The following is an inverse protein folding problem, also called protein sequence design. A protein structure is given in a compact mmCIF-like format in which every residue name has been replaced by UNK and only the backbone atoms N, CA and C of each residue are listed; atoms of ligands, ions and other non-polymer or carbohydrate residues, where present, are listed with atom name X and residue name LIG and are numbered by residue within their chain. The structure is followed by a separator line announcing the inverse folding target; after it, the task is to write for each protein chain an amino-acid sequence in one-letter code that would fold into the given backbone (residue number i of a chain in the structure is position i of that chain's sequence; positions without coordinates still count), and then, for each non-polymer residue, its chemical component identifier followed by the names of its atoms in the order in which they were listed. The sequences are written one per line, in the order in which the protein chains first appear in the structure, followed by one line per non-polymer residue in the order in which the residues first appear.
data_IF_128389827697
#
_entry.id   IF_128389827697
#
_cell.length_a   1.000
_cell.length_b   1.000
_cell.length_c   1.000
_cell.angle_alpha   90.00
_cell.angle_beta   90.00
_cell.angle_gamma   90.00
#
_symmetry.space_group_name_H-M   'P 1'
#
loop_
_entity.id
_entity.type
_entity.pdbx_description
1 polymer ?
#
# COMPACT_ATOMS: atom_id res chain seq x y z
N UNK A 1 1.63 1.81 24.43
CA UNK A 1 2.11 1.09 23.26
C UNK A 1 2.40 -0.08 23.43
N UNK A 2 3.23 -0.26 24.62
CA UNK A 2 3.73 -1.79 24.83
C UNK A 2 2.94 -3.25 25.39
N UNK A 3 1.69 -2.39 25.74
CA UNK A 3 0.70 -3.68 26.76
C UNK A 3 -0.22 -3.74 25.27
N UNK A 4 -0.44 -2.92 24.57
CA UNK A 4 -1.36 -3.22 23.20
C UNK A 4 -0.21 -4.39 22.24
N UNK A 5 1.18 -4.00 21.98
CA UNK A 5 2.09 -4.79 21.03
C UNK A 5 2.22 -6.29 21.81
N UNK A 6 2.41 -6.80 22.85
CA UNK A 6 2.12 -7.74 23.81
C UNK A 6 0.46 -8.55 23.48
N UNK A 7 -0.47 -7.26 23.77
CA UNK A 7 -1.24 -8.53 23.49
C UNK A 7 -1.83 -8.73 21.69
N UNK A 8 -1.10 -7.62 21.06
CA UNK A 8 -1.87 -8.08 19.75
C UNK A 8 -0.69 -9.15 19.00
N UNK A 9 0.69 -9.33 19.59
CA UNK A 9 1.51 -10.72 19.74
C UNK A 9 0.38 -12.07 19.95
N UNK A 10 -0.01 -11.76 20.88
CA UNK A 10 -1.00 -12.79 21.63
C UNK A 10 -2.06 -13.42 21.22
N UNK A 11 -3.14 -12.23 20.09
CA UNK A 11 -3.61 -12.70 19.54
C UNK A 11 -3.98 -12.70 17.79
N UNK A 12 -2.58 -12.31 17.70
CA UNK A 12 -2.20 -12.84 15.76
C UNK A 12 -1.60 -14.19 16.22
N UNK A 13 -1.08 -14.61 17.22
CA UNK A 13 -0.76 -16.08 17.77
C UNK A 13 -2.13 -17.30 17.97
N UNK A 14 -3.46 -16.94 18.00
CA UNK A 14 -4.50 -16.88 18.35
C UNK A 14 -5.12 -17.31 16.56
N UNK A 15 -5.04 -15.74 15.74
CA UNK A 15 -5.61 -16.09 14.46
C UNK A 15 -6.91 -15.86 14.11
N UNK A 16 -7.61 -14.92 14.80
CA UNK A 16 -8.81 -14.05 14.72
C UNK A 16 -8.64 -13.61 14.03
N UNK A 17 -9.06 -13.09 12.56
CA UNK A 17 -8.76 -11.69 12.32
C UNK A 17 -9.38 -10.63 12.49
N UNK A 18 -10.94 -10.79 12.84
CA UNK A 18 -11.18 -9.51 13.35
C UNK A 18 -11.22 -8.81 14.69
N UNK A 19 -10.54 -10.22 15.79
CA UNK A 19 -10.10 -9.59 17.02
C UNK A 19 -8.77 -8.68 17.04
N UNK A 20 -7.76 -9.39 16.07
CA UNK A 20 -6.67 -8.67 15.29
C UNK A 20 -7.09 -7.30 14.73
N UNK A 21 -7.79 -7.07 14.03
CA UNK A 21 -8.39 -5.79 13.39
C UNK A 21 -8.50 -4.60 14.50
N UNK A 22 -10.00 -5.28 15.01
CA UNK A 22 -10.48 -4.23 16.01
C UNK A 22 -9.27 -3.92 17.28
N UNK A 23 -7.85 -5.08 17.41
CA UNK A 23 -6.88 -4.87 18.29
C UNK A 23 -6.02 -3.67 17.41
N UNK A 24 -5.36 -3.42 16.18
CA UNK A 24 -5.08 -2.47 15.81
C UNK A 24 -5.55 -1.61 15.70
N UNK A 25 -6.83 -1.52 15.39
CA UNK A 25 -7.56 0.01 15.27
C UNK A 25 -7.45 0.63 16.78
N UNK A 26 -8.13 -0.28 17.91
CA UNK A 26 -8.23 0.79 19.29
C UNK A 26 -6.21 1.13 19.00
N UNK A 27 -5.13 0.58 19.09
CA UNK A 27 -3.98 0.78 19.73
C UNK A 27 -3.71 1.96 18.65
N UNK A 28 -4.19 2.28 17.34
CA UNK A 28 -4.19 3.32 16.79
C UNK A 28 -4.84 4.35 16.75
N UNK A 29 -5.59 4.54 17.75
CA UNK A 29 -6.81 5.47 17.91
C UNK A 29 -6.20 6.34 19.11
N UNK A 30 -4.85 5.89 19.80
CA UNK A 30 -4.10 6.41 20.26
C UNK A 30 -2.75 6.77 19.72
N UNK A 31 -2.00 5.75 18.98
CA UNK A 31 -1.07 6.31 18.39
C UNK A 31 -0.70 6.71 17.00
N UNK A 32 -1.87 7.20 16.55
CA UNK A 32 -1.35 7.45 15.23
C UNK A 32 -0.85 7.89 14.28
N UNK A 33 0.45 8.36 14.88
CA UNK A 33 1.74 8.72 14.12
C UNK A 33 2.35 8.04 14.23
N UNK A 34 2.40 6.77 15.29
CA UNK A 34 3.23 5.27 14.95
C UNK A 34 3.81 4.74 13.90
N UNK A 35 4.48 4.79 12.92
CA UNK A 35 4.37 4.33 11.68
C UNK A 35 4.37 2.97 11.75
N UNK A 36 4.94 2.30 12.67
CA UNK A 36 5.47 0.70 12.46
C UNK A 36 4.58 0.38 13.16
N UNK A 37 3.59 0.74 13.85
CA UNK A 37 1.90 0.66 13.98
C UNK A 37 1.31 -0.10 12.68
N UNK A 38 0.80 1.23 11.82
CA UNK A 38 0.27 1.11 10.70
C UNK A 38 1.10 0.22 9.62
N UNK A 39 2.30 0.47 9.93
CA UNK A 39 3.40 -0.79 8.96
C UNK A 39 2.58 -2.25 9.81
N UNK A 40 2.93 -2.82 10.47
CA UNK A 40 2.42 -4.08 11.34
C UNK A 40 0.79 -4.40 10.95
N UNK A 41 -0.08 -3.42 11.21
CA UNK A 41 -1.53 -3.64 10.86
C UNK A 41 -1.51 -3.66 9.32
N UNK A 42 -1.24 -2.46 8.13
CA UNK A 42 -1.65 -3.17 6.64
C UNK A 42 -0.54 -4.14 5.96
N UNK A 43 0.24 -4.67 6.71
CA UNK A 43 1.01 -5.70 6.33
C UNK A 43 0.11 -6.95 6.97
N UNK A 44 -0.52 -6.91 8.03
CA UNK A 44 -1.30 -8.17 8.54
C UNK A 44 -2.43 -8.19 7.34
N UNK A 45 -2.75 -7.02 6.94
CA UNK A 45 -4.36 -6.61 5.84
C UNK A 45 -3.87 -7.21 4.84
N UNK A 46 -3.05 -6.94 4.18
CA UNK A 46 -2.66 -7.34 2.96
C UNK A 46 -1.95 -8.84 2.72
N UNK A 47 -1.75 -9.44 4.03
CA UNK A 47 -1.09 -10.87 3.86
C UNK A 47 -2.18 -12.03 3.91
N UNK A 48 -3.20 -11.81 5.46
CA UNK A 48 -4.45 -12.65 5.54
C UNK A 48 -5.93 -12.47 4.83
N UNK A 49 -5.85 -11.16 4.58
CA UNK A 49 -7.30 -10.79 4.37
C UNK A 49 -7.50 -10.98 2.37
N UNK A 50 -8.58 -11.30 2.04
CA UNK A 50 -9.17 -11.07 0.68
C UNK A 50 -8.96 -9.73 0.26
N UNK A 51 -8.92 -8.95 -0.85
CA UNK A 51 -8.67 -8.01 -1.62
C UNK A 51 -9.71 -7.13 -1.13
N UNK A 52 -10.87 -7.51 -1.30
CA UNK A 52 -12.35 -6.97 -1.13
C UNK A 52 -11.99 -6.50 0.61
N UNK A 53 -11.77 -7.09 1.36
CA UNK A 53 -12.16 -7.12 2.42
C UNK A 53 -10.85 -6.47 3.13
N UNK A 54 -9.53 -6.30 2.87
CA UNK A 54 -8.34 -5.38 2.92
C UNK A 54 -9.03 -4.22 2.47
N UNK A 55 -9.34 -4.08 1.34
CA UNK A 55 -9.34 -2.89 0.93
C UNK A 55 -10.54 -1.68 1.64
N UNK A 56 -11.93 -3.03 2.04
CA UNK A 56 -12.92 -1.63 2.99
C UNK A 56 -12.37 -1.31 4.23
N UNK A 57 -11.27 -2.30 4.96
CA UNK A 57 -10.53 -1.62 6.19
C UNK A 57 -9.52 -0.65 5.77
N UNK A 58 -8.86 -0.86 4.69
CA UNK A 58 -7.79 0.51 4.40
C UNK A 58 -8.62 2.14 3.87
N UNK A 59 -9.85 1.61 2.73
CA UNK A 59 -10.43 2.66 2.11
C UNK A 59 -10.77 3.90 3.89
N UNK A 60 -11.30 3.26 4.89
CA UNK A 60 -12.39 4.09 5.78
C UNK A 60 -11.14 4.93 6.86
N UNK A 61 -10.13 4.36 6.66
CA UNK A 61 -8.83 4.68 7.96
C UNK A 61 -8.09 5.59 7.81
N UNK A 62 -8.26 6.48 7.27
CA UNK A 62 -7.24 7.86 7.22
C UNK A 62 -5.38 7.37 7.18
N UNK A 63 -5.07 6.22 7.26
CA UNK A 63 -3.83 5.73 7.66
C UNK A 63 -2.91 6.45 6.84
N UNK A 64 -2.84 6.65 5.06
CA UNK A 64 -1.87 7.72 4.72
C UNK A 64 -1.94 9.12 4.94
N UNK A 65 -2.80 9.84 5.94
CA UNK A 65 -3.14 10.68 6.68
C UNK A 65 -2.42 11.07 7.68
N UNK A 66 -2.35 9.82 8.17
CA UNK A 66 -1.28 10.14 9.59
C UNK A 66 0.05 10.06 9.59
N UNK A 67 0.56 9.05 9.00
CA UNK A 67 1.80 8.48 8.44
C UNK A 67 1.98 8.79 6.68
N UNK A 68 1.63 10.13 6.12
CA UNK A 68 1.96 10.27 4.65
C UNK A 68 3.06 10.02 4.14
N UNK A 69 4.60 10.16 5.14
CA UNK A 69 6.07 9.71 4.77
C UNK A 69 6.40 8.65 4.56
N UNK A 70 5.99 7.78 5.02
CA UNK A 70 5.98 6.28 4.81
C UNK A 70 5.44 5.53 3.53
N UNK A 71 6.84 5.15 2.69
CA UNK A 71 5.90 5.12 1.14
C UNK A 71 5.56 3.28 1.81
N UNK A 72 5.51 3.12 2.08
CA UNK A 72 5.43 1.13 2.32
C UNK A 72 4.25 1.08 2.65
N UNK A 73 3.51 2.29 3.67
CA UNK A 73 1.84 2.53 3.55
C UNK A 73 1.07 2.61 2.46
N UNK A 74 1.65 3.48 1.87
CA UNK A 74 1.27 4.00 0.14
C UNK A 74 1.19 2.54 -0.57
N UNK A 75 2.33 1.26 -0.51
CA UNK A 75 2.32 0.50 -1.36
C UNK A 75 1.67 -0.54 -0.52
N UNK A 76 1.27 -0.83 0.38
CA UNK A 76 0.36 -1.93 0.71
C UNK A 76 -0.96 -1.12 0.63
N UNK A 77 -1.30 -0.07 0.61
CA UNK A 77 -2.77 0.66 0.25
C UNK A 77 -2.78 0.36 -1.20
N UNK A 78 -2.18 0.20 -1.99
CA UNK A 78 -1.69 -0.06 -3.56
C UNK A 78 -1.96 -1.39 -3.84
N UNK A 79 -1.69 -2.40 -3.19
CA UNK A 79 -1.46 -3.63 -3.19
C UNK A 79 -2.97 -4.30 -2.81
N UNK A 80 -3.93 -3.31 -2.27
CA UNK A 80 -5.34 -3.60 -1.91
C UNK A 80 -6.09 -3.37 -2.99
N UNK A 81 -5.88 -2.66 -3.64
CA UNK A 81 -6.51 -2.13 -4.67
C UNK A 81 -6.40 -2.92 -6.16
N UNK A 82 -6.27 -3.85 -6.20
CA UNK A 82 -5.70 -4.98 -7.68
C UNK A 82 -7.18 -4.27 -8.19
N UNK A 83 -8.22 -4.64 -7.92
CA UNK A 83 -9.75 -4.52 -8.88
C UNK A 83 -10.16 -3.15 -9.11
N UNK A 84 -9.44 -1.81 -8.32
CA UNK A 84 -10.32 -0.27 -8.54
C UNK A 84 -8.94 0.39 -8.98
N UNK A 85 -8.72 0.06 -10.37
CA UNK A 85 -7.57 0.58 -11.10
C UNK A 85 -7.31 2.32 -10.97
N UNK A 86 -8.88 2.60 -11.15
CA UNK A 86 -8.95 4.45 -11.63
C UNK A 86 -8.43 4.68 -9.73
N UNK A 87 -8.84 4.18 -8.82
CA UNK A 87 -8.88 4.80 -7.27
C UNK A 87 -7.28 4.25 -7.02
N UNK A 88 -6.55 3.24 -7.90
CA UNK A 88 -4.79 2.72 -7.61
C UNK A 88 -4.28 4.06 -8.22
N UNK A 89 -4.83 4.46 -9.77
CA UNK A 89 -3.99 5.76 -10.16
C UNK A 89 -4.10 6.77 -9.28
N UNK A 90 -4.84 6.96 -8.91
CA UNK A 90 -5.23 8.17 -7.74
C UNK A 90 -4.51 8.34 -6.26
N UNK A 91 -4.43 7.18 -6.04
CA UNK A 91 -3.39 6.75 -4.71
C UNK A 91 -2.13 6.97 -5.10
N UNK A 92 -1.41 6.34 -6.45
CA UNK A 92 -0.27 6.58 -6.29
C UNK A 92 -0.18 8.17 -6.50
N UNK A 93 -0.91 8.78 -7.55
CA UNK A 93 -0.26 10.11 -7.84
C UNK A 93 -0.46 10.74 -6.82
N UNK A 94 -1.20 10.65 -5.59
CA UNK A 94 -1.48 11.20 -4.16
C UNK A 94 -0.16 11.10 -3.68
N UNK A 95 0.40 9.79 -3.76
CA UNK A 95 1.99 9.37 -3.10
C UNK A 95 2.70 10.08 -3.11
N UNK A 96 2.74 10.30 -4.86
CA UNK A 96 3.88 11.02 -5.53
C UNK A 96 4.22 12.51 -4.80
N UNK A 97 3.06 13.04 -4.38
CA UNK A 97 2.83 14.54 -3.47
C UNK A 97 3.76 14.38 -2.38
N UNK A 98 3.48 13.43 -1.80
CA UNK A 98 4.66 13.27 -0.19
C UNK A 98 5.88 13.51 -0.24
N UNK A 99 6.54 14.06 1.05
CA UNK A 99 7.47 14.36 0.57
C UNK A 99 8.89 13.06 1.38
N UNK A 100 8.81 12.00 0.89
CA UNK A 100 9.79 11.02 1.21
C UNK A 100 10.86 11.46 1.60
N UNK A 101 11.45 10.30 2.27
CA UNK A 101 13.18 10.97 2.79
C UNK A 101 14.42 10.82 1.73
N UNK A 102 14.02 9.43 0.59
CA UNK A 102 14.32 9.10 -0.21
C UNK A 102 14.17 8.74 -1.54
N UNK A 103 14.99 8.77 -2.64
CA UNK A 103 14.39 8.20 -3.68
C UNK A 103 14.30 7.02 -4.08
N UNK A 104 14.64 6.22 -3.40
CA UNK A 104 14.24 4.80 -3.19
C UNK A 104 12.91 4.47 -2.52
N UNK A 105 12.19 5.24 -1.97
CA UNK A 105 10.94 5.34 -1.60
C UNK A 105 10.06 5.42 -2.89
N UNK A 106 10.13 6.51 -3.65
CA UNK A 106 9.45 6.69 -4.57
C UNK A 106 9.34 5.27 -5.99
N UNK A 107 11.00 4.89 -5.82
CA UNK A 107 11.19 3.61 -6.47
C UNK A 107 10.32 2.37 -5.94
N UNK A 108 10.14 2.56 -4.73
CA UNK A 108 9.00 1.44 -4.30
C UNK A 108 7.51 1.87 -4.74
N UNK A 109 7.39 3.03 -4.76
CA UNK A 109 6.34 3.32 -5.60
C UNK A 109 5.89 2.88 -6.72
N UNK A 110 6.79 3.10 -7.68
CA UNK A 110 6.55 3.17 -9.55
C UNK A 110 7.15 1.49 -9.30
N UNK A 111 7.69 0.55 -8.91
CA UNK A 111 7.75 -0.54 -9.11
C UNK A 111 6.49 -2.02 -8.46
N UNK A 112 5.48 -0.78 -7.77
CA UNK A 112 4.51 -1.54 -7.18
C UNK A 112 3.64 -1.05 -8.21
N UNK A 113 3.80 0.31 -8.72
CA UNK A 113 2.45 0.65 -10.19
C UNK A 113 2.93 -0.40 -10.57
N UNK A 114 3.98 -0.44 -11.64
CA UNK A 114 4.54 -1.19 -12.54
C UNK A 114 4.20 -2.68 -12.94
N UNK A 115 4.50 -3.31 -11.58
CA UNK A 115 3.46 -4.65 -11.30
C UNK A 115 2.33 -4.71 -11.16
N UNK A 116 1.29 -4.14 -11.10
CA UNK A 116 -0.35 -4.01 -11.37
C UNK A 116 -0.14 -3.88 -12.31
N UNK A 117 0.16 -2.65 -13.07
CA UNK A 117 0.03 -2.83 -14.57
C UNK A 117 0.06 -3.85 -15.68
N UNK A 118 1.93 -4.32 -14.83
CA UNK A 118 2.07 -5.97 -15.75
C UNK A 118 1.09 -7.15 -14.98
N UNK A 119 0.29 -7.21 -14.01
CA UNK A 119 -0.87 -8.07 -13.85
C UNK A 119 -2.18 -7.85 -14.90
N UNK A 120 -2.67 -6.42 -14.92
CA UNK A 120 -3.47 -6.14 -16.30
C UNK A 120 -3.04 -6.89 -17.54
N UNK A 121 -2.03 -7.08 -17.77
CA UNK A 121 -1.94 -7.50 -19.03
C UNK A 121 -2.67 -9.25 -19.17
N UNK A 122 -3.61 -9.31 -20.13
CA UNK A 122 -3.84 -10.76 -20.37
C UNK A 122 -3.32 -11.38 -21.30
N UNK A 123 -2.30 -10.73 -22.60
CA UNK A 123 -1.87 -11.15 -23.68
C UNK A 123 -0.75 -10.54 -23.69
N UNK A 124 0.25 -11.11 -23.80
CA UNK A 124 1.45 -10.83 -24.38
C UNK A 124 2.07 -10.80 -25.72
N UNK A 125 1.32 -9.84 -26.58
CA UNK A 125 2.32 -9.65 -28.00
C UNK A 125 2.36 -7.91 -27.85
N UNK A 126 2.89 -7.51 -29.05
CA UNK A 126 3.51 -6.22 -29.33
C UNK A 126 2.36 -5.38 -29.27
N UNK A 127 0.87 -5.48 -29.98
CA UNK A 127 0.27 -5.02 -30.86
C UNK A 127 -1.35 -4.78 -29.31
N UNK A 128 -0.44 -5.57 -28.28
CA UNK A 128 -1.68 -5.34 -27.07
C UNK A 128 -1.39 -3.61 -26.60
N UNK A 129 -2.72 -3.47 -26.14
CA UNK A 129 -2.88 -2.24 -25.96
C UNK A 129 -1.84 -2.08 -24.37
N UNK A 130 -2.59 -2.98 -23.47
CA UNK A 130 -2.39 -3.24 -22.35
C UNK A 130 -0.44 -3.51 -21.83
N UNK A 131 -0.17 -4.63 -23.11
CA UNK A 131 1.39 -4.05 -23.35
C UNK A 131 1.94 -2.81 -23.42
N UNK A 132 1.29 -2.16 -24.03
CA UNK A 132 1.74 -0.67 -24.56
C UNK A 132 1.96 0.24 -23.28
N UNK A 133 0.74 -0.13 -22.43
CA UNK A 133 0.10 1.20 -21.74
C UNK A 133 1.35 0.27 -20.29
N UNK A 134 1.49 -0.59 -19.77
CA UNK A 134 2.87 -1.14 -19.00
C UNK A 134 4.30 -0.54 -19.50
N UNK A 135 4.54 -0.77 -20.77
CA UNK A 135 5.60 -0.44 -21.14
C UNK A 135 5.83 1.53 -20.86
N UNK A 136 4.90 2.15 -21.31
CA UNK A 136 4.63 3.95 -20.98
C UNK A 136 4.81 4.16 -19.31
N UNK A 137 4.32 3.03 -18.83
CA UNK A 137 4.32 2.96 -17.26
C UNK A 137 5.81 3.17 -16.80
N UNK A 138 6.49 1.95 -17.02
CA UNK A 138 8.00 1.54 -16.77
C UNK A 138 9.19 3.18 -17.49
N UNK A 139 8.34 3.26 -18.76
CA UNK A 139 8.96 4.49 -19.30
C UNK A 139 9.46 6.10 -18.72
N UNK A 140 7.62 6.58 -17.96
CA UNK A 140 7.31 7.28 -16.85
C UNK A 140 7.99 7.13 -15.75
N UNK A 141 8.30 5.99 -15.10
CA UNK A 141 8.78 5.87 -13.78
C UNK A 141 10.35 6.07 -13.83
N UNK A 142 10.83 5.20 -15.58
CA UNK A 142 12.61 6.24 -15.58
C UNK A 142 12.63 7.32 -15.49
N UNK A 143 11.88 8.20 -16.31
CA UNK A 143 12.01 9.61 -16.56
C UNK A 143 12.03 10.16 -15.09
N UNK A 144 10.87 10.12 -14.00
CA UNK A 144 10.61 10.28 -12.98
C UNK A 144 11.27 9.85 -12.07
N UNK A 145 12.25 8.81 -12.29
CA UNK A 145 13.49 8.71 -11.19
C UNK A 145 15.02 9.46 -11.94
N UNK A 146 14.78 10.08 -12.97
CA UNK A 146 15.99 10.89 -13.68
C UNK A 146 15.71 12.22 -12.31
N UNK A 147 14.53 12.54 -12.84
CA UNK A 147 13.97 14.04 -11.89
C UNK A 147 14.11 13.84 -10.82
N UNK A 148 14.14 12.68 -9.49
CA UNK A 148 13.90 12.53 -8.25
C UNK A 148 15.27 12.74 -7.74
N UNK A 149 15.81 14.29 -7.42
CA UNK A 149 17.26 14.16 -6.71
C UNK A 149 16.94 13.60 -5.18
#
# INVERSE_FOLDING_TARGET
LEAYKNYLKYEVQKGEPVRIVCLYERALKDNCLYSDLWMEYTTYLVSHMDKPTCWSWLEGSFKTRNCPWVASLWQNYMLALVWHFYYLVYIFDKALTCGFSSGVEFLQLWRCYCNHMRRRVKEWTEESQEVKEWRNSLKSAIEYMQHCK
#
